data_IF_732064131480
#
_entry.id   IF_732064131480
#
_cell.length_a   1.000
_cell.length_b   1.000
_cell.length_c   1.000
_cell.angle_alpha   90.00
_cell.angle_beta   90.00
_cell.angle_gamma   90.00
#
_symmetry.space_group_name_H-M   'P 1'
#
loop_
_entity.id
_entity.type
_entity.pdbx_description
1 polymer ?
#
# COMPACT_ATOMS: atom_id res chain seq x y z
N UNK A 1 -6.96 -0.79 16.14
CA UNK A 1 -6.84 -1.36 14.27
C UNK A 1 -6.30 -0.45 13.75
N UNK A 2 -5.49 -1.48 13.15
CA UNK A 2 -3.95 -0.96 12.51
C UNK A 2 -5.18 -0.59 10.81
N UNK A 3 -4.28 0.60 10.50
CA UNK A 3 -4.41 1.37 9.46
C UNK A 3 -4.05 0.81 7.93
N UNK A 4 -5.04 -0.34 7.47
CA UNK A 4 -4.73 -1.43 6.09
C UNK A 4 -5.41 -0.30 5.29
N UNK A 5 -4.54 0.15 4.77
CA UNK A 5 -4.89 1.29 3.82
C UNK A 5 -3.88 1.56 2.39
N UNK A 6 -4.56 1.21 1.11
CA UNK A 6 -2.93 1.52 -0.05
C UNK A 6 -2.69 2.54 -0.02
N UNK A 7 -1.23 2.26 -0.17
CA UNK A 7 -0.39 3.79 -0.08
C UNK A 7 -0.39 4.65 -1.85
N UNK A 8 -0.77 3.98 -2.26
CA UNK A 8 -0.91 4.53 -4.04
C UNK A 8 -2.59 5.01 -4.58
N UNK A 9 -3.74 4.47 -3.86
CA UNK A 9 -4.78 4.85 -3.95
C UNK A 9 -5.63 4.92 -2.73
N UNK A 10 -5.38 4.62 -2.02
CA UNK A 10 -6.28 5.18 -0.74
C UNK A 10 -6.92 4.42 -0.28
N UNK A 11 -7.42 3.44 -0.72
CA UNK A 11 -9.07 2.43 -0.82
C UNK A 11 -8.26 1.54 0.02
N UNK A 12 -9.20 0.73 0.69
CA UNK A 12 -8.58 -0.44 2.05
C UNK A 12 -7.93 -1.65 1.43
N UNK A 13 -7.35 -2.26 2.19
CA UNK A 13 -6.49 -3.12 1.75
C UNK A 13 -7.08 -4.50 2.75
N UNK A 14 -7.30 -5.66 1.19
CA UNK A 14 -7.65 -7.02 1.94
C UNK A 14 -6.05 -7.72 2.22
N UNK A 15 -6.81 -8.78 3.30
CA UNK A 15 -5.70 -10.03 3.29
C UNK A 15 -6.03 -10.84 2.32
N UNK A 16 -4.96 -11.34 1.40
CA UNK A 16 -5.03 -13.04 0.48
C UNK A 16 -5.60 -13.54 1.37
N UNK A 17 -6.52 -14.23 0.88
CA UNK A 17 -6.74 -15.75 1.19
C UNK A 17 -6.35 -16.90 0.34
N UNK A 18 -5.19 -17.67 0.81
CA UNK A 18 -4.70 -19.05 0.03
C UNK A 18 -6.08 -19.75 0.73
N UNK A 19 -5.76 -21.32 -0.68
CA UNK A 19 -6.49 -22.02 -0.76
C UNK A 19 -5.88 -23.24 -0.50
N UNK A 20 -6.09 -24.23 0.51
CA UNK A 20 -5.35 -25.51 0.64
C UNK A 20 -6.07 -26.46 0.25
N UNK A 21 -5.77 -27.64 -0.13
CA UNK A 21 -6.92 -28.99 -0.20
C UNK A 21 -5.69 -29.81 0.84
N UNK A 22 -6.12 -30.16 1.73
CA UNK A 22 -5.54 -30.56 3.08
C UNK A 22 -7.25 -32.26 3.17
N UNK A 23 -6.40 -33.03 3.29
CA UNK A 23 -7.19 -34.25 3.35
C UNK A 23 -8.73 -34.73 2.34
N UNK A 24 -8.42 -33.97 1.15
CA UNK A 24 -9.89 -33.98 0.40
C UNK A 24 -10.70 -33.07 0.24
N UNK A 25 -10.65 -31.77 1.15
CA UNK A 25 -10.85 -30.31 1.82
C UNK A 25 -10.03 -29.46 1.34
N UNK A 26 -11.15 -28.63 0.73
CA UNK A 26 -10.85 -27.30 0.80
C UNK A 26 -10.66 -26.19 1.88
N UNK A 27 -9.34 -26.31 2.44
CA UNK A 27 -9.22 -25.28 3.20
C UNK A 27 -9.07 -23.69 3.20
N UNK A 28 -9.48 -22.66 3.56
CA UNK A 28 -8.69 -21.38 3.31
C UNK A 28 -8.38 -20.42 4.58
N UNK A 29 -7.17 -19.79 4.13
CA UNK A 29 -6.44 -19.30 5.52
C UNK A 29 -6.17 -17.70 4.95
N UNK A 30 -5.79 -17.25 5.54
CA UNK A 30 -5.51 -15.66 5.17
C UNK A 30 -3.75 -15.97 5.31
N UNK A 31 -3.50 -15.39 4.40
CA UNK A 31 -1.89 -15.33 4.12
C UNK A 31 -0.90 -14.25 5.28
N UNK A 32 -0.35 -14.66 5.94
CA UNK A 32 0.53 -13.40 7.13
C UNK A 32 1.17 -13.03 5.92
N UNK A 33 1.41 -11.67 6.00
CA UNK A 33 2.89 -10.97 5.35
C UNK A 33 2.35 -10.50 4.11
N UNK A 34 1.04 -9.86 3.60
CA UNK A 34 0.76 -9.71 2.56
C UNK A 34 -0.26 -8.90 2.85
N UNK A 35 -0.23 -7.66 1.78
CA UNK A 35 -1.80 -7.11 1.41
C UNK A 35 -1.77 -6.75 0.23
N UNK A 36 -3.24 -7.21 -0.22
CA UNK A 36 -3.77 -7.34 -1.48
C UNK A 36 -4.58 -5.54 -1.63
N UNK A 37 -4.55 -5.02 -2.56
CA UNK A 37 -5.02 -4.19 -2.90
C UNK A 37 -6.78 -4.62 -4.15
N UNK A 38 -7.54 -4.36 -3.92
CA UNK A 38 -8.72 -4.59 -4.55
C UNK A 38 -9.43 -3.76 -5.72
N UNK A 39 -9.01 -2.42 -5.63
CA UNK A 39 -9.27 -1.09 -6.27
C UNK A 39 -8.39 -1.26 -7.88
N UNK A 40 -10.09 -1.33 -9.09
CA UNK A 40 -9.09 -1.45 -10.53
C UNK A 40 -8.75 -0.07 -10.96
N UNK A 41 -8.84 1.08 -10.11
CA UNK A 41 -8.52 2.32 -10.47
C UNK A 41 -6.99 2.62 -10.00
N UNK A 42 -6.42 1.23 -8.91
CA UNK A 42 -5.07 2.14 -8.56
C UNK A 42 -4.33 1.35 -9.57
N UNK A 43 -3.14 2.33 -9.27
CA UNK A 43 -1.96 1.78 -10.62
C UNK A 43 -1.52 0.83 -9.88
N UNK A 44 -1.29 0.37 -8.91
CA UNK A 44 -0.64 -1.33 -8.45
C UNK A 44 -1.83 -2.50 -8.82
N UNK A 45 -2.74 -2.33 -9.17
CA UNK A 45 -3.48 -3.10 -9.72
C UNK A 45 -3.09 -3.19 -11.22
N UNK A 46 -3.47 -2.21 -11.65
CA UNK A 46 -3.51 -1.95 -13.28
C UNK A 46 -2.18 -2.90 -13.85
N UNK A 47 -1.29 -2.76 -12.95
CA UNK A 47 -0.08 -3.16 -13.40
C UNK A 47 0.28 -4.66 -12.80
N UNK A 48 -1.04 -5.22 -12.69
CA UNK A 48 -0.41 -6.48 -11.92
C UNK A 48 0.23 -6.96 -10.57
N UNK A 49 0.70 -5.58 -9.70
CA UNK A 49 1.35 -5.57 -8.76
C UNK A 49 0.27 -5.58 -7.54
N UNK A 50 -0.68 -5.82 -7.53
CA UNK A 50 -1.77 -5.69 -6.16
C UNK A 50 -1.42 -5.81 -5.12
N UNK A 51 -0.47 -7.20 -4.92
CA UNK A 51 -0.04 -7.64 -3.47
C UNK A 51 0.82 -7.08 -3.30
N UNK A 52 0.81 -7.06 -1.97
CA UNK A 52 2.70 -6.05 -1.17
C UNK A 52 2.93 -6.45 -0.44
N UNK A 53 4.11 -6.76 0.46
CA UNK A 53 4.13 -7.34 1.63
C UNK A 53 4.31 -6.59 2.73
N UNK A 54 3.91 -6.75 4.01
CA UNK A 54 3.50 -6.31 4.61
C UNK A 54 5.02 -5.27 5.09
N UNK A 55 5.88 -5.81 5.39
CA UNK A 55 7.00 -5.23 5.87
C UNK A 55 7.53 -4.15 5.43
N UNK A 56 7.85 -3.82 4.02
CA UNK A 56 8.28 -2.83 2.83
C UNK A 56 7.20 -1.49 2.69
N UNK A 57 5.78 -2.13 3.02
CA UNK A 57 4.39 -1.20 2.76
C UNK A 57 4.70 -0.79 4.18
N UNK A 58 4.93 -0.90 5.13
CA UNK A 58 4.81 -0.21 6.31
C UNK A 58 6.21 0.75 6.34
N UNK A 59 7.26 -0.01 6.52
CA UNK A 59 8.17 0.91 6.29
C UNK A 59 8.50 2.29 4.98
N UNK A 60 7.62 2.10 3.94
CA UNK A 60 7.19 3.32 2.96
C UNK A 60 6.08 4.09 3.69
N UNK A 61 5.14 3.62 4.23
CA UNK A 61 4.14 4.14 4.76
C UNK A 61 4.74 5.27 6.37
N UNK A 62 6.14 4.87 6.86
CA UNK A 62 6.63 5.32 8.00
C UNK A 62 7.48 6.60 7.09
N UNK A 63 8.32 6.07 6.00
CA UNK A 63 9.14 6.95 5.24
C UNK A 63 8.35 8.23 4.61
N UNK A 64 7.36 8.18 4.13
CA UNK A 64 6.71 8.97 3.68
C UNK A 64 5.63 9.58 4.58
N UNK A 65 5.61 9.08 5.63
CA UNK A 65 4.61 9.87 6.99
C UNK A 65 5.73 11.18 7.80
N UNK A 66 7.11 10.73 7.76
CA UNK A 66 8.32 11.23 7.88
C UNK A 66 8.72 12.56 6.92
N UNK A 67 8.80 12.22 5.63
CA UNK A 67 8.64 13.41 4.80
C UNK A 67 7.50 14.06 4.52
N UNK A 68 6.55 13.80 4.47
CA UNK A 68 5.44 14.92 5.00
C UNK A 68 5.58 15.59 6.22
N UNK A 69 6.11 15.07 7.42
CA UNK A 69 6.02 15.94 8.36
C UNK A 69 7.25 16.90 8.23
N UNK A 70 8.13 16.67 8.04
CA UNK A 70 9.45 17.56 7.09
C UNK A 70 8.45 18.47 6.22
N UNK A 71 8.65 18.10 5.13
CA UNK A 71 7.88 18.69 3.88
C UNK A 71 7.12 20.04 4.32
N UNK A 72 5.73 19.41 5.14
CA UNK A 72 4.52 20.00 5.26
C UNK A 72 4.60 20.31 6.33
N UNK A 73 4.69 20.25 7.56
CA UNK A 73 5.08 20.56 9.15
C UNK A 73 3.77 19.99 9.27
N UNK A 74 3.09 18.82 8.34
CA UNK A 74 1.71 18.55 8.38
C UNK A 74 1.94 16.45 8.92
N UNK A 75 1.24 15.55 9.45
CA UNK A 75 1.16 14.30 9.92
C UNK A 75 0.10 14.03 8.32
N UNK A 76 0.55 12.99 8.10
CA UNK A 76 -0.43 12.56 7.10
C UNK A 76 -1.97 12.22 7.56
N UNK A 77 -2.95 12.21 7.29
CA UNK A 77 -4.25 12.06 7.86
C UNK A 77 -4.53 10.85 7.82
N UNK A 78 -4.04 9.75 7.15
CA UNK A 78 -4.26 8.33 7.13
C UNK A 78 -3.40 7.93 8.48
N UNK A 79 -2.34 8.41 8.65
CA UNK A 79 -1.42 8.34 9.94
C UNK A 79 -1.83 9.10 11.06
N UNK A 80 -2.85 10.12 11.43
CA UNK A 80 -3.24 11.10 12.23
C UNK A 80 -4.34 9.79 12.89
N UNK A 81 -4.28 9.83 14.51
CA UNK A 81 -5.17 9.11 14.85
C UNK A 81 -6.35 10.34 15.21
N UNK A 82 -6.80 11.32 14.70
CA UNK A 82 -7.59 12.09 14.69
C UNK A 82 -7.88 12.49 13.23
N UNK A 83 -8.76 11.95 13.05
CA UNK A 83 -9.51 12.01 11.49
C UNK A 83 -10.45 12.79 11.33
N UNK A 84 -9.87 13.93 11.01
CA UNK A 84 -10.93 15.30 10.96
C UNK A 84 -11.14 15.35 8.89
N UNK A 85 -11.94 15.54 8.61
CA UNK A 85 -11.94 15.45 7.05
C UNK A 85 -11.50 16.39 6.27
N UNK A 86 -10.70 16.42 5.58
CA UNK A 86 -10.01 17.33 4.87
C UNK A 86 -8.52 16.97 4.48
N UNK A 87 -8.50 16.48 2.95
CA UNK A 87 -6.57 16.82 2.82
C UNK A 87 -6.63 15.64 1.12
N UNK A 88 -7.91 16.28 0.15
CA UNK A 88 -7.41 15.70 -1.19
C UNK A 88 -6.09 15.97 -2.17
N UNK A 89 -5.31 17.15 -1.68
CA UNK A 89 -4.61 17.82 -1.90
C UNK A 89 -3.11 16.77 -1.29
N UNK A 90 -2.87 16.34 -0.63
CA UNK A 90 -2.26 15.50 0.36
C UNK A 90 -2.28 14.07 -0.60
N UNK A 91 -3.09 13.82 -0.66
CA UNK A 91 -3.75 12.39 -1.08
C UNK A 91 -2.70 12.42 -2.71
N UNK A 92 -2.95 13.36 -3.31
CA UNK A 92 -2.13 13.36 -4.68
C UNK A 92 -1.07 13.59 -4.65
N UNK A 93 -0.14 14.43 -4.03
CA UNK A 93 1.13 14.69 -3.80
C UNK A 93 1.72 13.34 -3.02
N UNK A 94 0.93 13.08 -2.31
CA UNK A 94 1.82 11.64 -2.24
C UNK A 94 1.41 10.66 -2.97
N UNK A 95 0.26 10.23 -3.53
CA UNK A 95 0.35 9.29 -4.95
C UNK A 95 1.17 10.11 -5.98
N UNK A 96 1.76 10.74 -6.45
CA UNK A 96 2.81 11.50 -7.25
C UNK A 96 3.75 10.84 -6.82
N UNK A 97 4.66 10.90 -5.92
CA UNK A 97 5.79 10.27 -4.95
C UNK A 97 5.94 8.78 -5.51
N UNK A 98 4.76 8.00 -5.26
CA UNK A 98 4.82 6.69 -5.61
C UNK A 98 4.95 6.58 -7.08
N UNK A 99 4.16 6.92 -7.56
CA UNK A 99 3.73 6.69 -9.14
C UNK A 99 5.72 6.91 -9.75
N UNK A 100 6.42 8.11 -9.10
CA UNK A 100 7.63 7.79 -9.57
C UNK A 100 8.47 6.69 -9.57
N UNK A 101 8.36 6.15 -8.04
CA UNK A 101 8.92 5.01 -7.78
C UNK A 101 9.12 3.66 -8.55
N UNK A 102 7.69 3.55 -9.11
CA UNK A 102 7.35 2.20 -9.51
C UNK A 102 7.98 2.29 -10.89
N UNK A 103 8.30 3.17 -11.53
CA UNK A 103 9.23 3.52 -12.74
C UNK A 103 10.57 3.42 -12.80
N UNK A 104 11.00 4.19 -11.61
CA UNK A 104 12.73 3.74 -10.93
C UNK A 104 13.11 2.56 -10.78
N UNK A 105 11.92 1.61 -10.76
CA UNK A 105 12.17 0.42 -10.54
C UNK A 105 12.51 -0.52 -11.51
N UNK A 106 11.89 0.19 -12.85
CA UNK A 106 12.28 -0.69 -14.04
C UNK A 106 13.59 -0.84 -14.47
N UNK A 107 14.32 0.54 -13.68
CA UNK A 107 15.98 0.31 -14.30
C UNK A 107 17.01 -0.58 -13.17
N UNK A 108 16.31 -1.41 -12.26
CA UNK A 108 17.49 -1.87 -11.89
C UNK A 108 17.13 -3.50 -12.19
N UNK A 109 16.15 -3.74 -13.20
CA UNK A 109 16.25 -5.76 -13.30
C UNK A 109 16.97 -5.38 -15.05
N UNK A 110 17.99 -5.02 -15.55
CA UNK A 110 19.14 -5.15 -16.45
C UNK A 110 20.29 -5.08 -16.27
N UNK A 111 21.01 -6.22 -15.14
CA UNK A 111 22.51 -6.55 -15.00
C UNK A 111 22.64 -7.51 -14.55
N UNK A 112 23.25 -8.72 -15.02
CA UNK A 112 23.32 -10.01 -14.30
C UNK A 112 22.84 -10.97 -13.65
#
# INVERSE_FOLDING_TARGET
>A
MTSQTCLYCFSKLDHPIQRKTEKGRQISFKSKGSFLCRNPKCVVVRNNKASKSRGPLSALAIGISGLCKLLFKQILPIFSPRISHSNTDFISITSSLLNTREWQGHCDASTL
#
